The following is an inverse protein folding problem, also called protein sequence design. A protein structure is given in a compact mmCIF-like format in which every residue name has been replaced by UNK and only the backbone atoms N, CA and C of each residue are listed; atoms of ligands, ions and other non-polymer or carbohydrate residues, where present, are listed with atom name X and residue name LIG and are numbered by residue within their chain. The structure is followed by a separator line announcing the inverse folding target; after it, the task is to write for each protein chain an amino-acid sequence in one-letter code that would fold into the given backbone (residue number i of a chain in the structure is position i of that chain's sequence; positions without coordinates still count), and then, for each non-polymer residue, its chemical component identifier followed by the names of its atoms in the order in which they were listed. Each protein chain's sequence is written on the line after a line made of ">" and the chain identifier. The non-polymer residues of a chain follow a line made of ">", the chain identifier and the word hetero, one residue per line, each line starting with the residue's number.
data_IF_534987658673
#
_entry.id   IF_534987658673
#
_cell.length_a   1.000
_cell.length_b   1.000
_cell.length_c   1.000
_cell.angle_alpha   90.00
_cell.angle_beta   90.00
_cell.angle_gamma   90.00
#
_symmetry.space_group_name_H-M   'P 1'
#
loop_
_entity.id
_entity.type
_entity.pdbx_description
1 polymer ?
#
# COMPACT_ATOMS: atom_id res chain seq x y z
N UNK A 1 3.70 -1.87 6.33
CA UNK A 1 4.63 -1.11 5.52
C UNK A 1 4.50 -1.86 4.27
N UNK A 2 4.41 -1.00 3.02
CA UNK A 2 4.93 0.50 3.07
C UNK A 2 3.29 0.79 3.72
N UNK A 3 2.85 2.07 3.84
CA UNK A 3 1.88 2.60 4.71
C UNK A 3 1.03 3.52 3.91
N UNK A 4 0.15 3.54 3.09
CA UNK A 4 -0.32 4.26 2.50
C UNK A 4 -1.14 5.13 2.93
N UNK A 5 -1.16 7.23 1.96
CA UNK A 5 -2.27 7.79 2.46
C UNK A 5 -3.69 7.25 2.30
N UNK A 6 -4.46 6.48 1.76
CA UNK A 6 -5.69 6.04 2.35
C UNK A 6 -5.75 5.04 3.47
N UNK A 7 -4.97 3.77 3.69
CA UNK A 7 -4.66 3.35 4.88
C UNK A 7 -4.22 4.26 6.32
N UNK A 8 -3.69 5.57 5.80
CA UNK A 8 -3.58 6.42 6.66
C UNK A 8 -4.69 7.13 7.65
N UNK A 9 -5.35 7.46 6.53
CA UNK A 9 -6.47 8.36 6.59
C UNK A 9 -7.98 7.60 6.69
N UNK A 10 -7.92 6.30 6.50
CA UNK A 10 -9.05 5.60 6.99
C UNK A 10 -10.08 6.11 8.73
N UNK A 11 -11.19 5.86 8.62
CA UNK A 11 -11.64 6.03 9.51
C UNK A 11 -11.38 5.04 11.06
N UNK A 12 -11.32 3.81 10.24
CA UNK A 12 -10.82 2.75 11.24
C UNK A 12 -9.44 2.39 11.46
N UNK A 13 -9.04 1.99 12.50
CA UNK A 13 -7.28 2.17 12.88
C UNK A 13 -7.43 0.76 13.74
N UNK A 14 -7.04 -0.23 13.30
CA UNK A 14 -6.86 -1.98 14.05
C UNK A 14 -5.20 -2.16 14.37
N UNK A 15 -4.53 -1.41 13.74
CA UNK A 15 -3.11 -1.49 14.26
C UNK A 15 -2.51 -1.51 15.67
N UNK A 16 -1.86 -2.07 16.04
CA UNK A 16 -1.64 -2.05 17.64
C UNK A 16 -0.01 -0.68 17.74
N UNK A 17 -0.32 -0.20 17.03
CA UNK A 17 0.57 1.63 16.49
C UNK A 17 -0.36 2.38 16.53
N UNK A 18 0.37 3.52 16.80
CA UNK A 18 -0.03 4.82 16.30
C UNK A 18 -0.20 4.85 14.82
N UNK A 19 -1.19 5.54 14.15
CA UNK A 19 -1.05 6.45 12.50
C UNK A 19 0.19 7.21 12.70
N UNK A 20 0.77 7.69 13.35
CA UNK A 20 2.09 8.80 13.31
C UNK A 20 3.09 7.96 13.42
N UNK A 21 3.19 6.67 14.34
CA UNK A 21 4.20 5.97 14.66
C UNK A 21 4.27 5.08 12.75
N UNK A 22 3.13 4.95 12.31
CA UNK A 22 3.53 4.57 10.83
C UNK A 22 3.65 5.22 9.57
N UNK A 23 3.58 6.61 9.65
CA UNK A 23 3.60 7.67 8.71
C UNK A 23 4.43 9.07 8.64
N UNK A 24 4.87 8.60 10.25
CA UNK A 24 6.26 9.74 10.45
C UNK A 24 6.80 9.53 11.59
N UNK A 25 7.89 8.17 11.28
CA UNK A 25 8.68 7.48 12.73
C UNK A 25 9.63 8.32 12.80
N UNK A 26 9.79 9.29 12.06
CA UNK A 26 11.19 9.71 12.21
C UNK A 26 10.96 11.68 11.73
N UNK A 27 11.24 12.49 12.83
CA UNK A 27 11.03 13.86 12.73
C UNK A 27 10.83 14.79 11.22
N UNK A 28 12.52 14.22 10.55
CA UNK A 28 12.46 14.71 9.02
C UNK A 28 11.54 14.57 8.31
N UNK A 29 10.58 13.32 8.05
CA UNK A 29 9.48 12.92 7.48
C UNK A 29 8.20 13.62 7.26
N UNK A 30 8.15 14.06 8.15
CA UNK A 30 7.00 15.05 8.16
C UNK A 30 7.23 16.17 7.37
N UNK A 31 8.91 16.79 7.16
CA UNK A 31 9.12 17.77 6.19
C UNK A 31 8.68 17.55 4.74
N UNK A 32 9.20 16.37 4.60
CA UNK A 32 9.10 16.10 2.94
C UNK A 32 8.46 14.91 2.79
N UNK A 33 7.02 14.22 3.29
CA UNK A 33 6.03 13.15 3.52
C UNK A 33 6.10 12.42 1.82
N UNK A 34 6.73 11.43 1.43
CA UNK A 34 6.53 10.79 0.29
C UNK A 34 5.60 9.77 0.58
N UNK A 35 4.60 9.39 -0.25
CA UNK A 35 3.49 8.57 -0.08
C UNK A 35 3.36 7.25 -0.72
N UNK A 36 3.77 6.10 -0.43
CA UNK A 36 3.89 4.92 -0.82
C UNK A 36 2.25 5.04 -1.90
N UNK A 37 2.07 4.60 -3.09
CA UNK A 37 0.81 4.30 -3.79
C UNK A 37 0.58 3.44 -3.77
N UNK A 38 0.89 2.21 -3.38
CA UNK A 38 0.75 0.97 -3.12
C UNK A 38 1.12 0.31 -1.69
N UNK A 39 -0.04 -0.82 -1.42
CA UNK A 39 0.32 -1.59 -0.35
C UNK A 39 1.67 -2.68 -0.19
N UNK A 40 1.98 -3.41 0.12
CA UNK A 40 3.25 -4.70 -0.26
C UNK A 40 2.46 -5.48 -1.44
N UNK A 41 3.19 -5.73 -2.46
CA UNK A 41 2.37 -6.31 -3.39
C UNK A 41 2.77 -7.93 -2.98
N UNK A 42 1.73 -8.78 -3.99
CA UNK A 42 2.23 -10.36 -3.48
C UNK A 42 2.71 -10.81 -4.34
N UNK A 43 3.67 -11.35 -4.23
CA UNK A 43 4.48 -11.60 -5.57
C UNK A 43 4.20 -13.04 -5.93
N UNK A 44 3.85 -13.90 -4.82
CA UNK A 44 3.58 -15.22 -5.24
C UNK A 44 2.62 -15.26 -6.23
N UNK A 45 1.60 -14.36 -5.77
CA UNK A 45 0.17 -14.32 -6.43
C UNK A 45 0.47 -13.81 -8.26
N UNK A 46 1.16 -13.32 -8.34
CA UNK A 46 2.16 -12.65 -9.53
C UNK A 46 2.90 -13.45 -10.52
N UNK A 47 3.76 -14.44 -9.68
CA UNK A 47 4.36 -15.46 -9.82
C UNK A 47 3.59 -16.72 -11.00
N UNK A 48 2.62 -16.96 -10.20
CA UNK A 48 1.24 -18.07 -10.59
C UNK A 48 0.22 -17.56 -11.47
N UNK A 49 0.22 -16.24 -11.24
CA UNK A 49 -0.52 -15.67 -12.58
C UNK A 49 -0.39 -14.71 -13.38
N UNK A 50 0.83 -14.91 -14.06
CA UNK A 50 1.30 -14.43 -14.96
C UNK A 50 0.77 -13.42 -16.21
N UNK A 51 0.48 -12.45 -15.69
CA UNK A 51 0.18 -10.93 -16.66
C UNK A 51 1.02 -9.99 -17.26
N UNK A 52 1.24 -10.09 -18.36
CA UNK A 52 2.20 -8.96 -18.90
C UNK A 52 2.44 -8.49 -20.08
N UNK A 53 0.55 -8.30 -20.18
CA UNK A 53 -0.05 -7.38 -21.33
C UNK A 53 -0.89 -6.26 -20.72
N UNK A 54 -1.13 -5.36 -21.90
CA UNK A 54 -1.81 -3.87 -20.93
C UNK A 54 -3.46 -3.98 -20.99
N UNK A 55 -4.06 -5.18 -21.11
CA UNK A 55 -5.23 -5.26 -20.92
C UNK A 55 -5.64 -5.03 -20.06
N UNK A 56 -7.06 -4.12 -20.01
CA UNK A 56 -7.94 -4.11 -19.34
C UNK A 56 -7.29 -5.16 -17.23
N UNK A 57 -7.14 -3.88 -16.33
CA UNK A 57 -7.36 -5.33 -15.03
C UNK A 57 -8.52 -5.99 -14.67
N UNK A 58 -9.64 -5.25 -15.00
CA UNK A 58 -10.99 -6.11 -14.95
C UNK A 58 -10.83 -7.35 -15.93
N UNK A 59 -10.06 -7.91 -16.56
CA UNK A 59 -10.20 -9.20 -17.35
C UNK A 59 -9.68 -10.02 -16.54
N UNK A 60 -8.95 -9.59 -15.31
CA UNK A 60 -8.22 -10.55 -14.26
C UNK A 60 -8.23 -10.83 -13.24
N UNK A 61 -9.70 -9.30 -12.92
CA UNK A 61 -10.40 -9.97 -11.22
C UNK A 61 -11.13 -10.89 -11.46
N UNK A 62 -11.41 -12.15 -11.49
CA UNK A 62 -12.10 -13.21 -11.65
C UNK A 62 -10.45 -14.25 -11.57
N UNK A 63 -9.85 -14.00 -12.06
CA UNK A 63 -8.46 -15.23 -11.74
C UNK A 63 -7.88 -16.07 -10.46
#
# INVERSE_FOLDING_TARGET
>A
APHTMEMITSDEWLMPYTREQAAFPLDYVKDNKFWPSVRRVDDAYGDRNLICTCAPIEAFMEA
#
